data_IF_562602069439
#
_entry.id   IF_562602069439
#
_cell.length_a   1.000
_cell.length_b   1.000
_cell.length_c   1.000
_cell.angle_alpha   90.00
_cell.angle_beta   90.00
_cell.angle_gamma   90.00
#
_symmetry.space_group_name_H-M   'P 1'
#
loop_
_entity.id
_entity.type
_entity.pdbx_description
1 polymer ?
#
# COMPACT_ATOMS: atom_id res chain seq x y z
N UNK A 1 8.58 -41.97 -31.80
CA UNK A 1 7.17 -41.45 -31.22
C UNK A 1 7.41 -40.97 -30.02
N UNK A 2 8.27 -41.32 -29.24
CA UNK A 2 8.84 -40.67 -27.83
C UNK A 2 8.97 -39.19 -27.50
N UNK A 3 9.12 -38.73 -28.61
CA UNK A 3 9.87 -37.16 -28.32
C UNK A 3 8.84 -36.37 -28.18
N UNK A 4 7.86 -36.34 -28.96
CA UNK A 4 6.70 -35.61 -28.58
C UNK A 4 6.11 -35.35 -26.94
N UNK A 5 5.86 -36.11 -26.56
CA UNK A 5 5.64 -35.97 -25.20
C UNK A 5 6.34 -35.80 -24.49
N UNK A 6 7.75 -36.20 -24.30
CA UNK A 6 9.10 -34.91 -23.58
C UNK A 6 8.81 -33.56 -24.15
N UNK A 7 8.79 -33.90 -25.09
CA UNK A 7 9.11 -31.94 -26.03
C UNK A 7 7.74 -31.06 -25.12
N UNK A 8 6.32 -31.59 -25.16
CA UNK A 8 4.82 -31.10 -24.70
C UNK A 8 5.12 -30.78 -22.98
N UNK A 9 6.12 -32.20 -22.23
CA UNK A 9 6.38 -31.75 -20.80
C UNK A 9 7.00 -30.46 -20.76
N UNK A 10 8.09 -30.40 -21.38
CA UNK A 10 9.02 -29.64 -20.84
C UNK A 10 8.60 -27.74 -21.81
N UNK A 11 7.64 -27.87 -22.62
CA UNK A 11 6.89 -26.25 -22.77
C UNK A 11 5.95 -26.11 -22.03
N UNK A 12 5.40 -27.31 -20.97
CA UNK A 12 4.45 -27.03 -20.30
C UNK A 12 5.17 -26.33 -19.18
N UNK A 13 6.26 -27.39 -18.88
CA UNK A 13 6.98 -26.62 -17.66
C UNK A 13 7.55 -25.42 -17.38
N UNK A 14 8.36 -25.25 -19.01
CA UNK A 14 8.86 -23.81 -19.09
C UNK A 14 7.22 -22.43 -18.93
N UNK A 15 6.65 -22.81 -19.79
CA UNK A 15 5.26 -21.98 -19.40
C UNK A 15 4.50 -21.62 -18.47
N UNK A 16 4.87 -22.93 -17.52
CA UNK A 16 4.27 -22.90 -16.00
C UNK A 16 5.29 -21.86 -14.85
N UNK A 17 6.98 -22.16 -15.48
CA UNK A 17 7.43 -20.87 -14.92
C UNK A 17 7.54 -19.54 -15.38
N UNK A 18 7.50 -19.29 -16.50
CA UNK A 18 7.57 -18.11 -16.77
C UNK A 18 5.88 -17.75 -16.39
N UNK A 19 4.40 -18.19 -16.34
CA UNK A 19 3.51 -17.70 -15.58
C UNK A 19 4.24 -17.31 -14.10
N UNK A 20 4.47 -18.42 -13.07
CA UNK A 20 5.12 -18.27 -11.89
C UNK A 20 5.77 -16.84 -11.80
N UNK A 21 6.40 -16.72 -12.90
CA UNK A 21 7.50 -15.24 -12.56
C UNK A 21 6.41 -14.44 -13.22
N UNK A 22 5.77 -14.14 -13.55
CA UNK A 22 4.78 -12.96 -14.24
C UNK A 22 4.10 -12.59 -13.25
N UNK A 23 3.25 -13.73 -12.30
CA UNK A 23 2.50 -13.14 -11.29
C UNK A 23 3.17 -13.06 -10.27
N UNK A 24 4.26 -13.83 -9.38
CA UNK A 24 5.32 -12.88 -8.29
C UNK A 24 5.59 -11.27 -8.96
N UNK A 25 5.93 -10.95 -10.47
CA UNK A 25 6.36 -9.74 -10.89
C UNK A 25 5.13 -8.57 -10.65
N UNK A 26 4.15 -8.90 -10.94
CA UNK A 26 2.40 -8.43 -11.01
C UNK A 26 1.81 -8.16 -9.30
N UNK A 27 2.34 -9.09 -8.55
CA UNK A 27 1.76 -8.86 -7.21
C UNK A 27 2.76 -7.82 -6.24
N UNK A 28 3.88 -7.68 -6.97
CA UNK A 28 5.08 -6.98 -6.50
C UNK A 28 5.13 -5.51 -7.02
N UNK A 29 4.66 -5.06 -7.84
CA UNK A 29 4.11 -4.41 -8.80
C UNK A 29 2.78 -3.49 -7.98
N UNK A 30 1.64 -4.43 -7.90
CA UNK A 30 0.24 -3.88 -7.31
C UNK A 30 0.92 -3.54 -5.53
N UNK A 31 1.58 -4.69 -5.02
CA UNK A 31 2.19 -4.25 -3.12
C UNK A 31 2.72 -2.78 -3.51
N UNK A 32 3.81 -2.54 -4.45
CA UNK A 32 4.60 -1.32 -4.23
C UNK A 32 3.21 0.00 -4.96
N UNK A 33 2.88 -0.45 -5.84
CA UNK A 33 1.50 0.85 -6.03
C UNK A 33 0.82 1.11 -4.66
N UNK A 34 0.16 0.00 -3.86
CA UNK A 34 -0.89 0.64 -2.99
C UNK A 34 0.21 0.97 -1.83
N UNK A 35 1.18 0.88 -1.83
CA UNK A 35 2.34 1.17 -0.63
C UNK A 35 2.41 2.78 -1.20
N UNK A 36 2.67 3.22 -2.65
CA UNK A 36 3.21 4.44 -2.94
C UNK A 36 1.52 5.60 -2.60
N UNK A 37 0.24 4.88 -2.97
CA UNK A 37 -0.66 5.59 -2.61
C UNK A 37 -1.12 5.48 -1.15
N UNK A 38 -0.71 4.55 -0.26
CA UNK A 38 -0.51 4.92 1.29
C UNK A 38 0.13 5.89 1.89
N UNK A 39 1.55 6.33 1.27
CA UNK A 39 2.35 7.07 1.78
C UNK A 39 1.76 8.34 1.24
N UNK A 40 1.32 8.34 -0.07
CA UNK A 40 0.64 9.92 -0.56
C UNK A 40 -0.59 10.65 0.59
N UNK A 41 -1.38 9.25 0.56
CA UNK A 41 -2.62 9.44 1.42
C UNK A 41 -2.61 10.00 2.61
N UNK A 42 -0.94 9.19 3.65
CA UNK A 42 -0.38 9.63 5.01
C UNK A 42 0.14 10.73 5.03
N UNK A 43 0.78 11.14 3.74
CA UNK A 43 1.45 12.65 3.73
C UNK A 43 0.62 14.06 2.89
N UNK A 44 -0.88 13.68 2.72
CA UNK A 44 -1.66 14.60 2.06
C UNK A 44 -2.26 15.60 3.27
N UNK A 45 -1.54 16.06 4.81
CA UNK A 45 -1.84 16.64 5.47
C UNK A 45 -1.15 17.90 4.90
N UNK A 46 -2.14 18.93 4.75
CA UNK A 46 -1.45 20.01 3.91
C UNK A 46 -1.67 20.86 5.26
N UNK A 47 -1.81 20.27 6.09
CA UNK A 47 -1.76 21.49 7.31
C UNK A 47 -0.24 21.79 8.14
N UNK A 48 0.47 22.90 7.46
CA UNK A 48 1.59 22.91 8.13
C UNK A 48 1.60 23.17 9.81
N UNK A 49 2.95 23.34 10.69
CA UNK A 49 2.34 23.02 12.10
C UNK A 49 2.44 24.64 12.00
N UNK A 50 1.71 25.09 12.86
CA UNK A 50 0.81 26.80 13.44
C UNK A 50 2.03 26.90 14.58
N UNK A 51 2.60 27.97 14.43
CA UNK A 51 3.46 28.71 15.19
C UNK A 51 2.74 29.61 16.43
N UNK A 52 2.93 28.63 17.65
CA UNK A 52 2.06 29.09 18.76
C UNK A 52 3.33 29.65 19.94
N UNK A 53 2.60 30.76 20.46
CA UNK A 53 3.46 31.74 21.69
C UNK A 53 2.96 30.87 23.08
N UNK A 54 3.61 30.45 23.86
CA UNK A 54 2.90 30.13 24.99
C UNK A 54 3.01 31.50 25.64
N UNK A 55 1.92 31.21 26.96
CA UNK A 55 1.88 31.96 27.49
C UNK A 55 3.45 32.67 28.49
N UNK A 56 4.48 31.93 28.56
CA UNK A 56 5.66 32.38 28.79
C UNK A 56 6.62 33.18 28.12
N UNK A 57 6.03 33.32 26.70
CA UNK A 57 6.64 34.52 25.98
C UNK A 57 7.29 33.18 24.62
N UNK A 58 7.60 31.88 25.23
CA UNK A 58 8.08 30.56 24.36
C UNK A 58 7.55 30.51 23.06
N UNK A 59 8.20 30.32 21.70
CA UNK A 59 7.21 30.24 20.92
C UNK A 59 7.71 28.44 20.30
N UNK A 60 6.96 27.46 20.11
CA UNK A 60 6.54 26.47 19.72
C UNK A 60 5.48 26.43 18.29
N UNK A 61 6.36 25.26 18.01
CA UNK A 61 5.33 25.21 16.66
C UNK A 61 4.10 23.59 17.37
N UNK A 62 2.43 24.17 16.99
CA UNK A 62 1.50 23.46 17.53
C UNK A 62 1.30 22.57 15.82
N UNK A 63 2.00 20.80 16.09
CA UNK A 63 1.03 20.29 14.78
C UNK A 63 -0.16 20.15 15.67
N UNK A 64 -1.07 20.26 14.72
CA UNK A 64 -2.50 20.28 14.30
C UNK A 64 -2.70 18.25 14.28
N UNK A 65 -2.79 17.55 14.81
CA UNK A 65 -2.69 16.18 14.75
C UNK A 65 -4.08 15.64 14.01
N UNK A 66 -5.16 16.66 13.87
CA UNK A 66 -6.49 16.46 13.75
C UNK A 66 -7.09 17.07 12.41
N UNK A 67 -7.03 16.29 11.36
CA UNK A 67 -8.37 17.11 10.24
C UNK A 67 -9.21 16.78 10.96
N UNK A 68 -10.61 17.33 10.46
CA UNK A 68 -11.28 17.36 10.82
C UNK A 68 -12.14 16.22 10.20
N UNK A 69 -13.01 15.31 10.81
CA UNK A 69 -13.09 13.73 10.42
C UNK A 69 -13.96 14.24 9.02
N UNK A 70 -14.21 13.29 7.68
CA UNK A 70 -15.10 13.75 7.17
C UNK A 70 -14.20 14.54 5.44
N UNK A 71 -13.03 15.00 5.92
CA UNK A 71 -12.65 15.80 4.55
C UNK A 71 -11.87 14.95 4.02
N UNK A 72 -11.32 13.52 4.20
CA UNK A 72 -11.23 12.58 3.64
C UNK A 72 -10.16 12.97 3.37
N UNK A 73 -9.22 13.64 3.68
CA UNK A 73 -7.26 13.92 4.06
C UNK A 73 -7.09 12.71 5.05
N UNK A 74 -5.69 11.76 4.58
CA UNK A 74 -5.15 11.23 5.83
C UNK A 74 -4.76 11.92 6.93
N UNK A 75 -3.94 11.08 7.42
CA UNK A 75 -2.85 11.63 8.86
C UNK A 75 -2.31 12.38 8.79
N UNK A 76 -2.03 13.34 9.74
CA UNK A 76 -1.45 14.60 9.21
C UNK A 76 0.34 13.94 9.60
N UNK A 77 1.01 14.79 9.14
CA UNK A 77 2.41 14.37 9.14
C UNK A 77 3.30 15.22 10.20
N UNK A 78 3.29 13.97 11.41
CA UNK A 78 4.07 14.69 12.67
C UNK A 78 5.54 14.44 12.62
N UNK A 79 5.50 13.57 13.01
CA UNK A 79 7.03 13.04 12.91
C UNK A 79 7.89 12.43 11.64
N UNK A 80 6.59 11.87 11.16
CA UNK A 80 7.15 11.11 9.82
C UNK A 80 7.01 9.82 9.54
N UNK A 81 6.96 9.30 11.33
CA UNK A 81 7.37 7.92 11.55
C UNK A 81 6.23 6.93 10.84
N UNK A 82 5.61 7.40 11.37
CA UNK A 82 4.42 6.34 9.68
C UNK A 82 4.45 6.07 8.49
N UNK A 83 5.49 7.06 8.05
CA UNK A 83 5.75 7.31 6.28
C UNK A 83 7.01 5.98 6.17
N UNK A 84 8.13 6.50 7.29
CA UNK A 84 9.41 5.77 7.03
C UNK A 84 8.84 4.26 7.69
N UNK A 85 8.20 4.15 8.25
CA UNK A 85 7.46 2.27 9.09
C UNK A 85 6.93 1.47 8.26
N UNK A 86 6.65 2.33 7.03
CA UNK A 86 5.59 2.08 6.32
C UNK A 86 6.67 0.90 5.17
N UNK A 87 6.10 -0.18 4.97
CA UNK A 87 6.79 -1.49 4.28
C UNK A 87 5.90 -2.35 2.95
N UNK A 88 6.33 -2.94 2.23
CA UNK A 88 5.43 -3.61 1.27
C UNK A 88 6.50 -5.25 1.38
N UNK A 89 5.88 -6.03 0.53
CA UNK A 89 6.54 -7.43 0.46
C UNK A 89 4.95 -7.99 -0.69
N UNK A 90 5.83 -9.03 -1.05
CA UNK A 90 5.44 -9.86 -2.10
C UNK A 90 5.49 -11.48 -1.62
N UNK A 91 5.09 -12.25 -1.82
CA UNK A 91 5.18 -13.57 -1.52
C UNK A 91 4.54 -14.80 -2.84
N UNK A 92 5.14 -15.66 -3.20
CA UNK A 92 4.53 -17.51 -3.41
C UNK A 92 3.90 -17.71 -2.09
N UNK A 93 2.96 -18.18 -2.06
CA UNK A 93 2.49 -19.16 -0.72
C UNK A 93 2.33 -20.43 -1.20
N UNK A 94 2.12 -20.47 -2.84
CA UNK A 94 2.05 -22.29 -2.95
C UNK A 94 2.35 -21.85 -4.71
N UNK A 95 1.68 -23.15 -5.60
CA UNK A 95 1.33 -23.13 -6.74
C UNK A 95 0.01 -22.78 -6.87
N UNK A 96 0.53 -21.20 -8.16
CA UNK A 96 -0.61 -20.23 -8.25
C UNK A 96 -1.07 -19.94 -7.39
N UNK A 97 -0.67 -19.33 -6.10
CA UNK A 97 -1.26 -18.78 -5.23
C UNK A 97 0.17 -17.79 -4.67
N UNK A 98 -0.42 -16.33 -4.98
CA UNK A 98 0.73 -15.52 -4.53
C UNK A 98 -0.76 -14.28 -3.57
N UNK A 99 0.84 -13.71 -2.87
CA UNK A 99 0.22 -12.64 -1.98
C UNK A 99 1.04 -11.39 -1.41
N UNK A 100 0.54 -10.11 -1.83
CA UNK A 100 0.51 -8.97 -1.62
C UNK A 100 0.52 -8.00 -0.39
N UNK A 101 1.76 -7.91 0.51
CA UNK A 101 1.31 -6.87 1.49
C UNK A 101 2.08 -5.49 1.91
N UNK A 102 1.00 -5.26 2.63
CA UNK A 102 1.38 -3.80 2.36
C UNK A 102 1.47 -3.20 4.05
N UNK A 103 2.39 -2.43 4.70
CA UNK A 103 2.38 -2.82 6.33
C UNK A 103 2.43 -1.50 7.17
N UNK A 104 2.46 -0.80 8.33
CA UNK A 104 3.27 0.22 9.00
C UNK A 104 3.40 -0.13 10.52
N UNK A 105 4.80 -0.22 10.75
CA UNK A 105 5.17 -0.34 11.99
C UNK A 105 5.23 0.33 13.22
N UNK A 106 4.33 1.64 12.71
CA UNK A 106 4.52 2.94 13.77
C UNK A 106 3.65 1.92 14.67
N UNK A 107 3.39 2.15 15.99
CA UNK A 107 2.50 1.32 17.04
C UNK A 107 1.12 2.45 16.81
N UNK A 108 0.81 3.27 16.50
CA UNK A 108 -0.65 4.15 16.40
C UNK A 108 -0.80 4.09 15.11
N UNK A 109 -0.42 3.06 13.76
CA UNK A 109 -0.53 3.01 12.65
C UNK A 109 -1.86 2.57 12.21
N UNK A 110 -2.44 1.30 13.08
CA UNK A 110 -3.60 0.49 13.22
C UNK A 110 -4.58 1.94 13.84
N UNK A 111 -4.47 2.35 14.63
CA UNK A 111 -5.52 3.64 15.60
C UNK A 111 -5.82 4.60 14.73
N UNK A 112 -4.97 4.85 13.74
CA UNK A 112 -5.31 5.85 12.67
C UNK A 112 -5.96 4.97 11.61
N UNK A 113 -5.89 3.88 11.15
CA UNK A 113 -6.76 3.29 10.25
C UNK A 113 -7.69 2.75 10.68
N UNK A 114 -8.06 2.39 12.12
CA UNK A 114 -9.24 2.02 12.49
C UNK A 114 -10.42 2.66 13.08
N UNK A 115 -9.25 3.74 14.09
CA UNK A 115 -10.27 4.69 14.98
C UNK A 115 -8.95 3.75 15.66
N UNK A 116 -9.61 4.82 16.87
CA UNK A 116 -8.97 4.30 18.24
C UNK A 116 -10.48 5.09 19.56
N UNK A 117 -10.73 3.51 20.05
CA UNK A 117 -12.02 3.42 21.27
C UNK A 117 -11.83 4.70 21.95
N UNK A 118 -11.01 5.11 22.64
CA UNK A 118 -9.87 5.62 23.42
C UNK A 118 -10.36 7.76 22.84
N UNK A 119 -10.43 7.95 21.41
CA UNK A 119 -10.48 8.83 21.03
C UNK A 119 -11.88 9.17 21.02
N UNK A 120 -12.35 10.34 21.55
CA UNK A 120 -14.03 10.93 21.88
C UNK A 120 -14.51 10.85 20.98
N UNK A 121 -14.23 10.49 19.71
CA UNK A 121 -15.31 10.62 18.59
C UNK A 121 -15.13 9.34 17.55
N UNK A 122 -14.17 8.56 17.55
CA UNK A 122 -14.61 7.31 16.80
C UNK A 122 -13.84 7.78 15.51
N UNK A 123 -13.22 8.49 15.61
CA UNK A 123 -12.76 9.49 14.18
C UNK A 123 -11.54 8.46 13.76
N UNK A 124 -11.60 8.28 12.59
CA UNK A 124 -11.24 7.44 11.39
C UNK A 124 -9.86 8.36 10.49
N UNK A 125 -8.63 7.69 10.52
CA UNK A 125 -8.02 8.40 9.52
C UNK A 125 -7.14 7.72 8.67
N UNK A 126 -7.98 7.01 7.76
CA UNK A 126 -7.47 5.79 7.01
C UNK A 126 -6.84 6.24 5.98
N UNK A 127 -5.47 5.38 5.36
CA UNK A 127 -4.58 5.86 4.58
C UNK A 127 -4.10 4.80 3.81
N UNK A 128 -4.24 3.31 4.13
CA UNK A 128 -4.49 2.37 3.58
C UNK A 128 -5.67 1.89 2.77
N UNK A 129 -6.29 1.85 3.13
CA UNK A 129 -7.68 1.31 2.74
C UNK A 129 -8.63 2.51 1.55
N UNK A 130 -8.23 3.11 1.44
CA UNK A 130 -8.50 4.29 0.03
C UNK A 130 -7.62 4.09 -0.66
N UNK A 131 -6.15 3.52 -0.47
CA UNK A 131 -4.95 3.60 -1.54
C UNK A 131 -5.07 2.19 -2.18
N UNK A 132 -5.95 1.17 -1.27
CA UNK A 132 -6.23 -0.16 -1.85
C UNK A 132 -7.52 -0.29 -2.87
N UNK A 133 -8.33 1.04 -2.46
CA UNK A 133 -10.00 0.78 -2.91
C UNK A 133 -9.41 1.77 -4.18
N UNK A 134 -9.20 2.62 -4.40
CA UNK A 134 -8.64 3.24 -5.44
C UNK A 134 -7.63 2.36 -6.70
N UNK A 135 -6.81 1.82 -6.09
CA UNK A 135 -6.08 0.99 -6.95
C UNK A 135 -7.00 0.15 -7.79
N UNK A 136 -8.20 -0.75 -6.78
CA UNK A 136 -8.90 -1.31 -7.72
C UNK A 136 -10.06 -0.62 -8.36
N UNK A 137 -10.57 0.55 -8.08
CA UNK A 137 -11.87 0.94 -8.70
C UNK A 137 -11.16 1.94 -9.76
N UNK A 138 -10.02 2.11 -10.03
CA UNK A 138 -9.47 3.09 -11.28
C UNK A 138 -8.66 1.46 -12.53
N UNK A 139 -8.80 0.37 -11.98
CA UNK A 139 -8.38 -0.42 -13.33
C UNK A 139 -7.33 -0.41 -12.97
N UNK A 140 -6.19 -0.04 -12.30
CA UNK A 140 -4.70 -0.40 -12.73
C UNK A 140 -4.71 -1.54 -12.13
N UNK A 141 -5.41 -2.24 -11.31
CA UNK A 141 -4.84 -4.11 -11.33
C UNK A 141 -4.71 -4.74 -12.35
N UNK A 142 -6.30 -4.26 -13.08
CA UNK A 142 -5.64 -5.16 -14.58
C UNK A 142 -4.79 -4.93 -15.51
N UNK A 143 -4.67 -3.19 -15.25
CA UNK A 143 -3.49 -2.95 -16.13
C UNK A 143 -2.38 -3.07 -16.11
N UNK A 144 -1.62 -3.69 -14.46
CA UNK A 144 -0.42 -4.25 -13.67
C UNK A 144 -0.59 -5.59 -14.26
N UNK A 145 -1.74 -6.49 -14.27
CA UNK A 145 -1.66 -7.79 -14.56
C UNK A 145 -1.66 -8.29 -15.61
N UNK A 146 -2.35 -7.26 -16.74
CA UNK A 146 -2.16 -7.30 -18.57
C UNK A 146 -0.54 -6.85 -18.64
N UNK A 147 0.00 -6.14 -18.31
CA UNK A 147 1.60 -5.52 -18.49
C UNK A 147 2.19 -6.96 -18.36
N UNK A 148 1.73 -7.44 -16.76
CA UNK A 148 2.80 -8.77 -16.49
C UNK A 148 3.13 -9.92 -17.16
N UNK A 149 1.64 -10.11 -17.64
CA UNK A 149 1.39 -11.13 -18.37
C UNK A 149 1.32 -11.16 -19.98
N UNK A 150 1.89 -10.07 -20.60
CA UNK A 150 2.10 -9.41 -22.06
C UNK A 150 2.95 -10.76 -22.67
N UNK A 151 4.16 -10.66 -22.00
CA UNK A 151 5.16 -11.49 -22.52
C UNK A 151 5.02 -13.66 -22.35
N UNK A 152 3.69 -13.98 -22.04
CA UNK A 152 3.06 -14.81 -22.22
C UNK A 152 2.26 -15.09 -23.43
N UNK A 153 1.45 -14.49 -23.96
CA UNK A 153 0.80 -14.15 -25.48
C UNK A 153 1.45 -14.61 -26.41
N UNK A 154 2.52 -14.25 -26.99
CA UNK A 154 3.60 -14.59 -27.96
C UNK A 154 4.00 -15.72 -28.49
#
# INVERSE_FOLDING_TARGET
>A
MSNNFAEFQAGMQRWLARFDQAAEAAMGLIARQVYINAKKNADSASNPPVRVTARNGNQYYKYNPHISPGDGRGPNRGTGNLLTSMTYSSSRKGFGSYTAEVGAGAIYARALELGNPRWSSGVKYPYMEPALTGLVTSGQISQILAYSFRPLGG
#
